data_IF_087452663055
#
_entry.id   IF_087452663055
#
_cell.length_a   1.000
_cell.length_b   1.000
_cell.length_c   1.000
_cell.angle_alpha   90.00
_cell.angle_beta   90.00
_cell.angle_gamma   90.00
#
_symmetry.space_group_name_H-M   'P 1'
#
loop_
_entity.id
_entity.type
_entity.pdbx_description
1 polymer ?
#
# COMPACT_ATOMS: atom_id res chain seq x y z
N UNK A 1 16.28 -8.87 10.68
CA UNK A 1 15.76 -8.62 9.20
C UNK A 1 15.73 -7.04 9.15
N UNK A 2 16.71 -6.61 8.79
CA UNK A 2 16.38 -5.62 8.52
C UNK A 2 14.98 -4.96 7.57
N UNK A 3 14.10 -4.10 8.04
CA UNK A 3 13.16 -3.79 7.56
C UNK A 3 13.18 -2.36 6.21
N UNK A 4 12.87 -3.00 5.32
CA UNK A 4 13.11 -1.87 4.21
C UNK A 4 11.83 -1.23 4.56
N UNK A 5 11.96 0.06 3.32
CA UNK A 5 10.38 1.08 3.31
C UNK A 5 10.27 0.67 1.60
N UNK A 6 9.08 0.53 1.75
CA UNK A 6 7.94 0.32 0.34
C UNK A 6 6.48 1.53 0.31
N UNK A 7 6.57 1.57 -0.93
CA UNK A 7 5.64 2.82 -0.63
C UNK A 7 4.01 1.92 -1.87
N UNK A 8 3.20 2.16 -1.19
CA UNK A 8 2.31 1.10 -1.89
C UNK A 8 1.20 2.53 -2.12
N UNK A 9 0.84 2.47 -3.23
CA UNK A 9 -0.20 3.79 -4.18
C UNK A 9 -1.46 2.71 -4.19
N UNK A 10 -2.43 3.23 -3.63
CA UNK A 10 -4.11 2.63 -3.67
C UNK A 10 -4.74 3.85 -4.43
N UNK A 11 -5.31 3.03 -5.81
CA UNK A 11 -6.25 4.20 -6.43
C UNK A 11 -7.49 4.20 -5.54
N UNK A 12 -8.44 5.27 -5.19
CA UNK A 12 -9.31 5.67 -4.68
C UNK A 12 -10.64 5.90 -5.59
N UNK A 13 -12.00 5.61 -5.10
CA UNK A 13 -13.26 5.81 -5.57
C UNK A 13 -13.24 7.23 -6.71
N UNK A 14 -12.49 8.38 -5.07
CA UNK A 14 -12.47 10.01 -5.97
C UNK A 14 -11.64 10.15 -7.15
N UNK A 15 -11.19 8.93 -7.33
CA UNK A 15 -10.25 9.22 -8.96
C UNK A 15 -8.84 9.92 -8.54
N UNK A 16 -8.23 9.67 -6.99
CA UNK A 16 -7.03 9.89 -6.37
C UNK A 16 -6.12 8.50 -5.97
N UNK A 17 -4.95 8.85 -5.56
CA UNK A 17 -4.10 7.64 -5.19
C UNK A 17 -3.49 8.07 -4.12
N UNK A 18 -3.57 7.15 -3.26
CA UNK A 18 -3.34 7.04 -1.54
C UNK A 18 -1.80 6.21 -1.61
N UNK A 19 -1.05 7.11 -1.13
CA UNK A 19 0.56 6.39 -1.12
C UNK A 19 0.78 6.56 -0.09
N UNK A 20 0.87 4.99 0.76
CA UNK A 20 0.97 4.44 1.87
C UNK A 20 3.09 4.26 2.24
N UNK A 21 3.40 4.26 3.20
CA UNK A 21 4.70 3.70 3.77
C UNK A 21 4.63 2.35 4.35
N UNK A 22 4.73 1.56 4.10
CA UNK A 22 4.60 0.25 4.26
C UNK A 22 6.67 -0.08 4.96
N UNK A 23 6.46 -0.46 6.15
CA UNK A 23 8.00 -1.04 6.57
C UNK A 23 8.12 -2.75 6.56
N UNK A 24 8.87 -3.04 5.74
CA UNK A 24 8.74 -5.02 5.66
C UNK A 24 9.74 -5.86 5.45
N UNK A 25 10.20 -6.88 5.19
CA UNK A 25 11.23 -7.47 5.11
C UNK A 25 11.60 -7.13 3.36
N UNK A 26 12.82 -7.22 2.52
CA UNK A 26 13.08 -7.23 1.46
C UNK A 26 12.52 -8.49 0.88
N UNK A 27 12.18 -9.47 1.06
CA UNK A 27 11.27 -10.93 0.11
C UNK A 27 9.94 -10.52 0.90
N UNK A 28 8.99 -9.70 1.64
CA UNK A 28 7.83 -9.14 1.57
C UNK A 28 6.93 -9.75 0.59
N UNK A 29 5.97 -10.55 0.08
CA UNK A 29 4.94 -10.34 -0.97
C UNK A 29 4.21 -9.50 -0.97
N UNK A 30 4.16 -8.86 -2.72
CA UNK A 30 3.53 -7.81 -2.45
C UNK A 30 2.25 -8.12 -2.13
N UNK A 31 1.28 -9.15 -1.98
CA UNK A 31 0.06 -9.36 -1.57
C UNK A 31 -0.26 -8.47 0.05
N UNK A 32 1.17 -8.80 1.26
CA UNK A 32 1.05 -8.67 2.51
C UNK A 32 1.74 -7.09 2.81
N UNK A 33 2.32 -6.60 1.24
CA UNK A 33 2.48 -5.28 1.54
C UNK A 33 1.32 -3.94 0.90
N UNK A 34 0.36 -4.55 0.21
CA UNK A 34 -0.93 -4.27 -0.19
C UNK A 34 -1.88 -4.22 0.60
N UNK A 35 -1.87 -5.26 1.52
CA UNK A 35 -2.82 -5.68 2.62
C UNK A 35 -2.71 -4.94 3.88
N UNK A 36 -1.33 -4.37 4.07
CA UNK A 36 -1.19 -3.68 5.39
C UNK A 36 -0.92 -2.39 4.43
N UNK A 37 -1.31 -1.66 3.46
CA UNK A 37 -1.49 -0.34 3.09
C UNK A 37 -2.60 0.12 2.78
N UNK A 38 -3.43 -1.37 2.58
CA UNK A 38 -4.95 -1.23 2.48
C UNK A 38 -5.81 -1.01 3.73
N UNK A 39 -5.39 -2.38 4.51
CA UNK A 39 -5.94 -1.88 5.68
C UNK A 39 -5.71 -0.32 6.47
N UNK A 40 -4.48 0.17 6.53
CA UNK A 40 -4.26 1.31 7.08
C UNK A 40 -5.02 2.51 6.12
N UNK A 41 -5.61 2.52 5.04
CA UNK A 41 -6.35 2.72 4.55
C UNK A 41 -8.04 3.01 4.99
N UNK A 42 -7.95 2.15 5.21
CA UNK A 42 -9.47 1.54 5.72
C UNK A 42 -10.06 2.14 7.24
N UNK A 43 -9.31 2.39 8.04
CA UNK A 43 -9.09 3.07 9.19
C UNK A 43 -9.18 4.66 8.54
N UNK A 44 -8.67 5.18 7.39
CA UNK A 44 -8.93 6.61 7.18
C UNK A 44 -10.24 6.95 7.24
N UNK A 45 -10.08 8.43 7.50
CA UNK A 45 -11.76 9.40 7.00
C UNK A 45 -11.66 9.59 5.75
N UNK A 46 -10.41 9.58 5.02
CA UNK A 46 -10.57 9.28 3.03
C UNK A 46 -11.78 8.90 2.43
N UNK A 47 -11.89 8.99 1.13
CA UNK A 47 -12.26 8.15 0.08
C UNK A 47 -12.08 6.97 -0.26
N UNK A 48 -12.99 5.93 -0.32
CA UNK A 48 -12.59 4.08 -0.22
C UNK A 48 -11.67 4.30 -1.31
N UNK A 49 -10.58 3.65 -0.71
CA UNK A 49 -9.41 2.87 -1.60
C UNK A 49 -10.62 1.45 -2.49
N UNK A 50 -9.66 1.16 -3.94
CA UNK A 50 -10.16 -0.33 -4.16
C UNK A 50 -9.58 -1.06 -3.57
N UNK A 51 -9.97 -2.00 -3.48
CA UNK A 51 -9.50 -3.57 -2.90
C UNK A 51 -8.93 -4.50 -3.92
N UNK A 52 -8.48 -3.92 -5.32
CA UNK A 52 -7.65 -3.98 -6.31
C UNK A 52 -6.22 -3.96 -6.27
N UNK A 53 -6.28 -5.84 -5.57
CA UNK A 53 -4.64 -5.51 -5.61
C UNK A 53 -3.90 -5.46 -7.56
N UNK A 54 -4.68 -5.60 -8.13
CA UNK A 54 -3.38 -5.48 -9.44
C UNK A 54 -3.04 -3.62 -10.08
N UNK A 55 -4.30 -3.18 -9.17
CA UNK A 55 -3.86 -1.83 -9.58
C UNK A 55 -2.95 -1.15 -8.52
N UNK A 56 -2.73 -1.45 -7.68
CA UNK A 56 -1.76 -1.24 -6.33
C UNK A 56 -0.30 -1.09 -7.33
N UNK A 57 0.24 -0.14 -6.96
CA UNK A 57 1.89 0.45 -7.27
C UNK A 57 2.83 0.26 -6.08
N UNK A 58 3.49 -0.78 -6.84
CA UNK A 58 4.40 -1.43 -5.35
C UNK A 58 5.84 -0.56 -5.51
N UNK A 59 6.41 -0.04 -4.54
CA UNK A 59 8.06 0.03 -4.79
C UNK A 59 9.01 0.38 -3.67
N UNK A 60 9.82 0.18 -3.93
CA UNK A 60 11.03 -0.24 -2.54
C UNK A 60 11.61 1.49 -2.56
N UNK A 61 11.83 1.87 -1.55
CA UNK A 61 12.19 3.13 -0.99
C UNK A 61 13.66 2.50 -0.56
N UNK A 62 14.55 2.85 -0.59
CA UNK A 62 16.77 3.08 -0.39
C UNK A 62 16.57 2.01 -1.30
#
# INVERSE_FOLDING_TARGET
MESRSWLVSLPAVDGKQYVYRVYAPEDALPADLFWDAWHCHDESAFPRAWDLFDAAVIRRIG
#
